data_IF_835320277204
#
_entry.id   IF_835320277204
#
_cell.length_a   1.000
_cell.length_b   1.000
_cell.length_c   1.000
_cell.angle_alpha   90.00
_cell.angle_beta   90.00
_cell.angle_gamma   90.00
#
_symmetry.space_group_name_H-M   'P 1'
#
loop_
_entity.id
_entity.type
_entity.pdbx_description
1 polymer ?
#
# COMPACT_ATOMS: atom_id res chain seq x y z
N UNK A 1 -0.82 -30.57 23.59
CA UNK A 1 -2.22 -29.47 23.98
C UNK A 1 -2.11 -28.92 22.26
N UNK A 2 -3.24 -29.37 21.41
CA UNK A 2 -3.21 -28.29 20.64
C UNK A 2 -4.07 -27.28 20.58
N UNK A 3 -3.37 -25.92 20.68
CA UNK A 3 -3.54 -24.72 20.63
C UNK A 3 -4.91 -24.34 19.67
N UNK A 4 -5.85 -23.71 20.47
CA UNK A 4 -7.28 -23.57 19.34
C UNK A 4 -6.67 -22.13 17.77
N UNK A 5 -6.38 -22.60 17.03
CA UNK A 5 -6.27 -21.92 15.86
C UNK A 5 -7.62 -20.94 15.88
N UNK A 6 -7.60 -19.94 16.18
CA UNK A 6 -8.29 -18.51 15.91
C UNK A 6 -8.67 -17.97 14.66
N UNK A 7 -9.56 -19.12 13.95
CA UNK A 7 -9.82 -17.99 12.76
C UNK A 7 -10.01 -16.78 12.43
N UNK A 8 -9.04 -16.59 11.73
CA UNK A 8 -9.75 -15.11 11.09
C UNK A 8 -10.92 -14.95 10.58
N UNK A 9 -11.73 -14.23 10.93
CA UNK A 9 -13.27 -13.68 10.65
C UNK A 9 -13.22 -12.83 9.13
N UNK A 10 -12.81 -13.23 7.86
CA UNK A 10 -12.79 -12.39 7.13
C UNK A 10 -13.98 -11.69 6.50
N UNK A 11 -15.20 -12.80 6.58
CA UNK A 11 -16.55 -12.18 6.08
C UNK A 11 -17.34 -11.95 7.10
N UNK A 12 -16.45 -10.19 7.06
CA UNK A 12 -17.92 -8.99 7.71
C UNK A 12 -18.71 -8.87 7.11
N UNK A 13 -20.02 -8.59 7.01
CA UNK A 13 -21.22 -7.94 5.92
C UNK A 13 -20.22 -6.63 6.03
N UNK A 14 -20.31 -6.32 4.84
CA UNK A 14 -19.73 -4.94 4.42
C UNK A 14 -20.80 -4.06 4.43
N UNK A 15 -21.33 -3.17 5.15
CA UNK A 15 -21.58 -1.79 4.67
C UNK A 15 -21.65 -1.12 3.98
N UNK A 16 -22.43 -0.87 3.16
CA UNK A 16 -21.83 0.09 1.75
C UNK A 16 -21.21 1.57 2.51
N UNK A 17 -19.78 1.64 1.80
CA UNK A 17 -19.18 2.53 2.42
C UNK A 17 -19.82 3.87 1.58
N UNK A 18 -19.33 5.53 2.75
CA UNK A 18 -20.41 6.22 2.61
C UNK A 18 -20.22 6.87 1.35
N UNK A 19 -21.16 6.94 0.20
CA UNK A 19 -21.31 7.64 -0.90
C UNK A 19 -20.89 8.69 -1.42
N UNK A 20 -20.15 9.42 -0.12
CA UNK A 20 -19.28 10.89 -0.32
C UNK A 20 -18.20 10.81 -0.61
N UNK A 21 -17.15 10.00 0.02
CA UNK A 21 -15.73 9.41 -0.67
C UNK A 21 -15.89 9.11 -2.03
N UNK A 22 -15.87 7.99 -2.39
CA UNK A 22 -16.53 7.27 -3.75
C UNK A 22 -16.83 8.45 -4.85
N UNK A 23 -17.98 10.04 -4.84
CA UNK A 23 -18.77 10.53 -5.39
C UNK A 23 -17.48 11.67 -5.75
N UNK A 24 -16.60 11.97 -4.62
CA UNK A 24 -15.78 12.75 -4.41
C UNK A 24 -14.42 12.51 -5.59
N UNK A 25 -13.86 11.11 -5.84
CA UNK A 25 -13.45 10.99 -6.70
C UNK A 25 -13.48 10.31 -7.66
N UNK A 26 -14.54 9.87 -8.27
CA UNK A 26 -15.38 9.29 -9.01
C UNK A 26 -15.18 10.04 -10.47
N UNK A 27 -15.41 11.31 -10.56
CA UNK A 27 -15.37 12.34 -12.15
C UNK A 27 -13.20 12.00 -11.94
N UNK A 28 -12.91 11.55 -11.31
CA UNK A 28 -11.17 11.86 -11.65
C UNK A 28 -10.51 10.52 -11.68
N UNK A 29 -11.34 9.44 -11.24
CA UNK A 29 -10.62 7.62 -11.74
C UNK A 29 -10.23 7.53 -12.80
N UNK A 30 -8.98 7.33 -13.09
CA UNK A 30 -8.03 6.94 -14.01
C UNK A 30 -8.73 5.60 -14.76
N UNK A 31 -9.34 5.56 -15.79
CA UNK A 31 -9.84 4.35 -16.73
C UNK A 31 -8.32 3.38 -16.77
N UNK A 32 -8.93 1.83 -16.55
CA UNK A 32 -7.85 0.84 -16.14
C UNK A 32 -7.17 0.49 -17.65
N UNK A 33 -8.19 1.28 -18.48
CA UNK A 33 -7.74 0.94 -20.06
C UNK A 33 -6.89 1.71 -21.23
N UNK A 34 -6.69 2.96 -20.19
CA UNK A 34 -5.81 4.38 -20.37
C UNK A 34 -4.43 3.86 -20.70
N UNK A 35 -3.88 3.92 -21.47
CA UNK A 35 -2.07 3.18 -21.63
C UNK A 35 -1.48 4.18 -21.11
N UNK A 36 -2.03 5.57 -20.46
CA UNK A 36 -1.23 6.47 -20.38
C UNK A 36 -1.43 7.34 -19.34
N UNK A 37 -0.89 7.40 -18.40
CA UNK A 37 -1.20 8.22 -16.89
C UNK A 37 0.27 9.13 -16.93
N UNK A 38 -0.03 10.07 -16.49
CA UNK A 38 0.52 11.50 -15.84
C UNK A 38 0.60 11.97 -14.85
N UNK A 39 1.93 11.45 -14.19
CA UNK A 39 2.51 11.98 -12.77
C UNK A 39 2.31 13.42 -12.41
N UNK A 40 2.11 13.85 -11.37
CA UNK A 40 2.33 15.00 -11.08
C UNK A 40 3.87 15.88 -11.52
N UNK A 41 4.65 15.66 -11.44
CA UNK A 41 5.98 15.70 -12.35
C UNK A 41 5.54 15.87 -13.59
N UNK A 42 4.67 15.77 -14.10
CA UNK A 42 4.40 15.71 -15.38
C UNK A 42 5.25 14.41 -16.16
N UNK A 43 5.83 13.68 -15.50
CA UNK A 43 6.15 12.22 -15.82
C UNK A 43 5.30 11.14 -16.50
N UNK A 44 5.47 10.43 -17.35
CA UNK A 44 4.31 9.88 -17.84
C UNK A 44 5.00 8.33 -18.10
N UNK A 45 3.80 7.61 -17.64
CA UNK A 45 3.82 6.06 -17.37
C UNK A 45 3.05 5.16 -18.56
N UNK A 46 3.30 4.29 -19.18
CA UNK A 46 2.99 4.17 -20.08
C UNK A 46 2.42 2.17 -19.75
N UNK A 47 1.63 1.67 -19.86
CA UNK A 47 0.97 0.88 -20.05
C UNK A 47 1.81 -0.51 -21.55
N UNK A 48 2.49 -1.28 -21.10
CA UNK A 48 2.37 -2.26 -22.44
C UNK A 48 1.36 -3.20 -22.67
N UNK A 49 1.32 -3.04 -24.28
CA UNK A 49 -0.30 -4.08 -24.50
C UNK A 49 0.42 -5.37 -25.35
N UNK A 50 -0.67 -6.18 -24.94
CA UNK A 50 -2.09 -5.96 -24.77
C UNK A 50 -2.39 -6.29 -23.00
N UNK A 51 -3.51 -5.50 -22.63
CA UNK A 51 -3.69 -5.21 -21.25
C UNK A 51 -4.52 -6.45 -21.33
N UNK A 52 -4.25 -7.49 -19.28
CA UNK A 52 -4.41 -8.41 -19.01
C UNK A 52 -5.62 -8.15 -18.05
N UNK A 53 -5.73 -6.81 -17.35
CA UNK A 53 -7.04 -6.13 -16.52
C UNK A 53 -7.68 -4.96 -17.58
N UNK A 54 -9.04 -5.15 -18.16
CA UNK A 54 -10.00 -4.23 -18.09
C UNK A 54 -11.00 -4.04 -18.13
N UNK A 55 -11.17 -4.56 -16.96
CA UNK A 55 -12.30 -4.45 -15.98
C UNK A 55 -12.40 -4.64 -14.20
N UNK A 56 -12.91 -3.84 -13.66
CA UNK A 56 -12.48 -3.52 -11.96
C UNK A 56 -12.76 -5.13 -11.59
N UNK A 57 -12.16 -5.17 -10.63
CA UNK A 57 -12.09 -6.72 -10.06
C UNK A 57 -12.25 -6.03 -8.82
N UNK A 58 -12.77 -4.81 -7.70
CA UNK A 58 -13.30 -4.16 -6.81
C UNK A 58 -13.18 -5.51 -5.45
N UNK A 59 -14.24 -6.34 -5.18
CA UNK A 59 -13.64 -7.03 -3.99
C UNK A 59 -13.09 -8.12 -3.96
N UNK A 60 -12.64 -8.68 -5.30
CA UNK A 60 -11.31 -9.69 -5.59
C UNK A 60 -9.85 -9.17 -4.58
N UNK A 61 -9.67 -8.06 -4.98
CA UNK A 61 -8.78 -7.46 -4.16
C UNK A 61 -8.68 -6.76 -2.51
N UNK A 62 -8.08 -7.07 -2.19
CA UNK A 62 -7.87 -6.85 -0.32
C UNK A 62 -6.91 -5.90 -0.44
N UNK A 63 -7.02 -4.60 0.23
CA UNK A 63 -5.84 -3.46 1.14
C UNK A 63 -5.95 -4.37 2.55
N UNK A 64 -4.54 -4.71 2.43
CA UNK A 64 -4.73 -5.15 3.73
C UNK A 64 -3.48 -4.16 4.84
N UNK A 65 -3.73 -3.76 6.08
CA UNK A 65 -3.18 -3.23 6.92
C UNK A 65 -2.73 -4.15 7.97
N UNK A 66 -1.94 -4.07 8.67
CA UNK A 66 -1.62 -5.10 9.84
C UNK A 66 -1.01 -4.44 10.94
N UNK A 67 -1.03 -4.69 12.12
CA UNK A 67 -0.14 -4.28 13.06
C UNK A 67 -0.60 -5.08 14.28
N UNK A 68 0.66 -4.84 15.08
CA UNK A 68 0.74 -6.19 16.70
C UNK A 68 0.35 -4.66 17.85
N UNK A 69 0.43 -3.54 17.63
CA UNK A 69 0.30 -2.56 18.54
C UNK A 69 -1.16 -2.49 19.11
N UNK A 70 -1.31 -1.56 19.80
CA UNK A 70 -2.65 -1.46 20.64
C UNK A 70 -3.25 0.15 19.48
N UNK A 71 -4.00 -0.14 18.55
CA UNK A 71 -4.80 1.27 17.98
C UNK A 71 -5.79 1.86 18.32
N UNK A 72 -5.93 2.02 19.58
CA UNK A 72 -7.06 2.36 20.47
C UNK A 72 -6.75 3.73 21.17
N UNK A 73 -5.80 3.46 21.55
CA UNK A 73 -5.32 5.17 22.45
C UNK A 73 -5.00 6.42 21.43
N UNK A 74 -5.02 7.34 22.12
CA UNK A 74 -5.22 9.23 22.16
C UNK A 74 -4.73 9.16 20.09
N UNK A 75 -3.93 8.67 19.94
CA UNK A 75 -3.51 9.32 18.62
C UNK A 75 -3.50 7.92 17.56
N UNK A 76 -4.11 6.54 17.81
CA UNK A 76 -4.60 5.42 17.19
C UNK A 76 -5.49 5.58 16.12
N UNK A 77 -5.50 5.04 15.01
CA UNK A 77 -6.71 4.84 14.04
C UNK A 77 -8.16 4.53 14.65
N UNK A 78 -7.81 3.89 15.61
CA UNK A 78 -9.31 3.20 16.56
C UNK A 78 -9.34 4.31 17.93
N UNK A 79 -8.83 5.31 17.63
CA UNK A 79 -8.88 6.37 18.84
C UNK A 79 -10.48 6.64 18.98
N UNK A 80 -11.35 6.99 20.04
CA UNK A 80 -12.91 7.53 20.42
C UNK A 80 -12.40 9.36 20.16
N UNK A 81 -11.12 9.66 20.24
CA UNK A 81 -10.98 10.92 20.44
C UNK A 81 -10.89 11.27 18.88
N UNK A 82 -11.91 12.68 18.58
CA UNK A 82 -11.64 13.12 17.05
C UNK A 82 -10.12 13.36 16.77
N UNK A 83 -9.83 12.84 15.60
CA UNK A 83 -8.47 13.23 15.38
C UNK A 83 -7.87 14.59 15.02
N UNK A 84 -7.47 15.30 15.61
CA UNK A 84 -6.66 16.73 15.14
C UNK A 84 -5.86 16.28 13.67
N UNK A 85 -6.29 17.17 13.03
CA UNK A 85 -5.72 17.39 11.36
C UNK A 85 -4.11 18.03 11.51
N UNK A 86 -4.01 18.62 12.15
CA UNK A 86 -2.64 19.49 12.53
C UNK A 86 -1.73 18.62 13.45
N UNK A 87 -2.03 17.32 13.80
CA UNK A 87 -0.99 16.15 15.08
C UNK A 87 -1.36 15.04 14.22
N UNK A 88 -2.10 14.57 13.67
CA UNK A 88 -2.67 13.31 12.66
C UNK A 88 -0.67 12.47 12.98
N UNK A 89 -0.42 11.51 13.43
CA UNK A 89 0.54 10.59 13.60
C UNK A 89 0.41 10.03 11.88
N UNK A 90 1.65 9.87 11.74
CA UNK A 90 2.47 8.77 10.36
C UNK A 90 1.63 7.58 9.95
N UNK A 91 1.24 6.97 10.84
CA UNK A 91 0.74 5.58 11.34
C UNK A 91 -0.83 5.34 10.64
N UNK A 92 -1.12 6.54 11.36
CA UNK A 92 -2.69 6.54 11.43
C UNK A 92 -2.88 7.31 10.12
N UNK A 93 -2.13 8.42 9.53
CA UNK A 93 -2.64 8.91 8.07
C UNK A 93 -2.83 7.97 6.90
N UNK A 94 -1.27 7.23 6.96
CA UNK A 94 -1.32 6.53 6.38
C UNK A 94 -2.30 4.97 5.72
N UNK A 95 -3.15 4.60 6.95
CA UNK A 95 -3.65 3.84 6.98
C UNK A 95 -5.33 4.52 6.81
N UNK A 96 -5.46 5.75 6.91
CA UNK A 96 -6.45 6.57 6.79
C UNK A 96 -6.42 6.67 4.83
N UNK A 97 -5.13 6.70 4.30
CA UNK A 97 -5.17 7.10 2.80
C UNK A 97 -5.56 5.49 2.64
N UNK A 98 -5.20 3.91 2.98
CA UNK A 98 -4.90 3.07 2.35
C UNK A 98 -6.79 2.95 2.44
N UNK A 99 -7.50 3.27 3.53
CA UNK A 99 -8.63 2.78 3.73
C UNK A 99 -9.67 3.45 2.67
N UNK A 100 -9.32 5.07 2.23
CA UNK A 100 -10.04 6.27 1.54
C UNK A 100 -9.49 5.73 0.17
N UNK A 101 -8.67 4.78 -0.26
CA UNK A 101 -8.15 3.89 -1.70
C UNK A 101 -8.83 2.86 -1.80
N UNK A 102 -8.78 2.25 -1.12
CA UNK A 102 -10.16 0.73 -0.60
C UNK A 102 -11.48 1.10 -1.13
N UNK A 103 -11.84 2.61 -1.16
CA UNK A 103 -13.10 3.14 -0.72
C UNK A 103 -13.50 3.36 -2.01
N UNK A 104 -12.68 4.07 -2.68
CA UNK A 104 -12.72 4.79 -4.18
C UNK A 104 -12.78 3.98 -5.37
N UNK A 105 -12.08 3.11 -5.15
CA UNK A 105 -12.16 1.90 -5.91
C UNK A 105 -12.94 0.39 -5.95
N UNK A 106 -13.57 0.93 -5.05
CA UNK A 106 -14.93 -0.88 -4.26
C UNK A 106 -13.58 -1.81 -3.91
N UNK A 107 -12.34 -1.53 -3.38
CA UNK A 107 -11.92 -2.83 -3.24
C UNK A 107 -11.89 -3.26 -1.62
N UNK A 108 -11.85 -4.55 -1.32
CA UNK A 108 -11.85 -4.67 0.09
C UNK A 108 -11.00 -4.02 1.11
N UNK A 109 -11.19 -3.82 2.63
CA UNK A 109 -10.48 -2.95 3.28
C UNK A 109 -10.05 -3.77 4.65
N UNK A 110 -8.89 -4.14 4.83
CA UNK A 110 -8.60 -4.78 6.48
C UNK A 110 -7.73 -4.44 7.24
N UNK A 111 -8.40 -3.63 8.46
CA UNK A 111 -7.07 -3.73 9.40
C UNK A 111 -6.89 -4.80 10.42
N UNK A 112 -5.82 -5.32 10.26
CA UNK A 112 -5.90 -6.78 10.84
C UNK A 112 -4.88 -7.01 12.11
N UNK A 113 -5.12 -6.94 13.49
CA UNK A 113 -4.76 -6.61 14.78
C UNK A 113 -4.19 -7.96 15.05
N UNK A 114 -2.77 -8.60 14.82
CA UNK A 114 -2.74 -9.71 15.41
C UNK A 114 -1.09 -9.71 16.38
N UNK A 115 -1.42 -10.29 17.43
CA UNK A 115 -0.21 -10.28 18.85
C UNK A 115 1.07 -10.49 18.43
N UNK A 116 1.94 -9.88 18.63
CA UNK A 116 3.45 -10.79 18.51
C UNK A 116 3.30 -11.69 18.51
N UNK A 117 4.37 -12.52 17.66
CA UNK A 117 4.84 -14.11 18.38
C UNK A 117 5.91 -14.10 18.84
N UNK A 118 6.05 -14.98 20.13
CA UNK A 118 7.32 -14.70 21.27
C UNK A 118 8.42 -15.01 20.55
N UNK A 119 9.72 -14.29 20.08
CA UNK A 119 10.79 -14.70 19.72
C UNK A 119 10.70 -13.65 18.30
N UNK A 120 9.67 -13.56 17.88
CA UNK A 120 9.46 -12.61 16.61
C UNK A 120 9.33 -11.08 16.80
N UNK A 121 9.86 -10.52 15.95
CA UNK A 121 9.31 -8.79 15.66
C UNK A 121 8.53 -8.93 15.16
N UNK A 122 7.58 -7.64 15.75
CA UNK A 122 5.92 -7.07 14.87
C UNK A 122 5.99 -7.17 13.53
N UNK A 123 6.82 -6.95 12.51
CA UNK A 123 6.84 -7.32 11.28
C UNK A 123 6.37 -8.43 10.59
N UNK A 124 7.04 -10.03 11.20
CA UNK A 124 5.85 -10.89 11.05
C UNK A 124 4.94 -11.13 10.92
N UNK A 125 4.02 -10.45 11.82
CA UNK A 125 2.56 -10.54 11.65
C UNK A 125 2.19 -10.21 9.97
N UNK A 126 2.84 -9.14 9.02
CA UNK A 126 2.49 -9.23 7.58
C UNK A 126 2.42 -10.64 6.88
N UNK A 127 3.29 -11.34 7.26
CA UNK A 127 3.58 -12.33 6.53
C UNK A 127 2.07 -13.23 7.00
N UNK A 128 2.26 -13.35 7.99
CA UNK A 128 1.06 -14.27 8.22
C UNK A 128 -0.44 -14.06 7.89
N UNK A 129 -0.72 -12.67 8.03
CA UNK A 129 -1.63 -11.96 7.73
C UNK A 129 -2.00 -12.00 6.08
N UNK A 130 -1.27 -11.78 5.03
CA UNK A 130 -1.23 -11.78 3.98
C UNK A 130 -1.58 -13.32 3.49
N UNK A 131 -0.76 -14.40 4.25
CA UNK A 131 -1.45 -15.88 4.34
C UNK A 131 -2.48 -16.27 4.54
N UNK A 132 -2.99 -16.07 5.61
CA UNK A 132 -4.34 -15.88 6.16
C UNK A 132 -5.14 -15.23 4.68
N UNK A 133 -5.15 -14.27 4.40
CA UNK A 133 -6.11 -13.54 2.96
C UNK A 133 -6.16 -14.02 1.98
N UNK A 134 -4.69 -14.63 1.49
CA UNK A 134 -4.74 -15.16 0.59
C UNK A 134 -6.28 -16.36 0.09
N UNK A 135 -6.82 -16.74 1.24
CA UNK A 135 -7.97 -18.00 1.14
C UNK A 135 -8.87 -17.29 0.81
N UNK A 136 -9.27 -16.11 0.41
CA UNK A 136 -10.16 -15.74 0.40
C UNK A 136 -10.65 -14.66 -0.55
N UNK A 137 -8.85 -13.73 -0.91
CA UNK A 137 -8.99 -12.70 -1.91
C UNK A 137 -8.06 -13.02 -3.33
N UNK A 138 -8.96 -12.93 -4.47
CA UNK A 138 -7.75 -13.10 -5.63
C UNK A 138 -6.58 -12.51 -5.34
N UNK A 139 -6.51 -11.23 -4.92
CA UNK A 139 -5.43 -10.60 -4.93
C UNK A 139 -5.65 -9.83 -3.52
N UNK A 140 -4.02 -9.89 -2.64
CA UNK A 140 -3.65 -9.17 -1.54
C UNK A 140 -2.97 -7.90 -1.45
N UNK A 141 -3.15 -7.16 -1.04
CA UNK A 141 -1.88 -5.93 -2.02
C UNK A 141 -2.02 -5.00 0.24
N UNK A 142 -0.58 -5.51 0.59
CA UNK A 142 -0.01 -5.60 1.58
C UNK A 142 0.81 -3.66 1.56
N UNK A 143 0.46 -3.09 2.36
CA UNK A 143 0.86 -1.73 2.65
C UNK A 143 1.03 -1.62 4.14
N UNK A 144 2.35 -1.46 4.27
CA UNK A 144 3.03 -0.85 5.66
C UNK A 144 2.35 0.49 6.24
N UNK A 145 2.23 1.07 7.06
CA UNK A 145 1.13 1.88 8.44
C UNK A 145 2.39 2.97 7.66
N UNK A 146 3.42 3.90 7.31
CA UNK A 146 3.95 4.49 7.09
C UNK A 146 4.55 4.48 5.41
N UNK A 147 3.77 3.83 4.75
CA UNK A 147 3.40 3.98 3.55
C UNK A 147 1.94 4.56 2.87
N UNK A 148 1.77 4.85 2.02
CA UNK A 148 1.12 5.50 1.10
C UNK A 148 0.51 5.37 -0.24
N UNK A 149 -0.89 5.64 -1.28
CA UNK A 149 -0.61 6.02 -2.23
C UNK A 149 -0.83 7.19 -2.97
N UNK A 150 0.31 7.66 -3.43
CA UNK A 150 0.33 8.90 -3.46
C UNK A 150 -0.81 9.79 -4.84
N UNK A 151 -1.37 8.53 -5.54
CA UNK A 151 -2.65 8.61 -6.59
C UNK A 151 -3.37 8.32 -6.43
N UNK A 152 -4.90 8.27 -5.46
CA UNK A 152 -6.06 7.68 -5.14
C UNK A 152 -6.82 7.15 -6.19
N UNK A 153 -6.77 8.08 -7.12
CA UNK A 153 -7.68 8.02 -8.24
C UNK A 153 -7.30 6.56 -9.31
N UNK A 154 -5.63 6.15 -9.33
CA UNK A 154 -5.33 5.55 -9.97
C UNK A 154 -4.92 4.11 -9.16
N UNK A 155 -6.68 3.12 -10.45
CA UNK A 155 -6.79 1.85 -9.54
C UNK A 155 -5.42 0.91 -9.96
N UNK A 156 -5.48 -0.29 -9.17
CA UNK A 156 -4.52 -0.94 -8.76
C UNK A 156 -4.51 -2.45 -10.01
N UNK A 157 -5.77 -2.18 -10.79
CA UNK A 157 -5.74 -2.71 -11.93
C UNK A 157 -4.97 -2.18 -12.79
N UNK A 158 -4.77 -1.08 -13.09
CA UNK A 158 -3.88 -0.40 -13.91
C UNK A 158 -2.54 -0.14 -13.59
N UNK A 159 -2.23 -0.45 -12.53
CA UNK A 159 -0.61 -0.59 -11.43
C UNK A 159 -0.38 -2.10 -12.00
N UNK A 160 -1.42 -3.42 -12.38
CA UNK A 160 -0.82 -4.34 -12.03
C UNK A 160 -0.64 -4.79 -13.43
N UNK A 161 -1.38 -3.82 -14.29
CA UNK A 161 -0.91 -4.19 -16.01
C UNK A 161 0.09 -3.17 -16.03
N UNK A 162 0.59 -2.30 -15.86
CA UNK A 162 1.68 -1.76 -15.67
C UNK A 162 3.32 -2.10 -15.33
N UNK A 163 3.07 -2.93 -14.25
CA UNK A 163 4.12 -3.60 -13.06
C UNK A 163 3.94 -5.14 -14.19
N UNK A 164 3.27 -5.57 -15.16
CA UNK A 164 3.30 -6.83 -15.60
C UNK A 164 2.64 -7.76 -14.69
N UNK A 165 1.85 -7.54 -14.12
CA UNK A 165 1.28 -8.84 -13.27
C UNK A 165 0.90 -9.70 -14.44
N UNK A 166 1.28 -11.00 -13.94
CA UNK A 166 1.38 -12.34 -14.70
C UNK A 166 0.51 -13.52 -13.88
N UNK A 167 -0.28 -13.73 -14.73
CA UNK A 167 -1.14 -14.81 -13.80
C UNK A 167 -0.22 -16.37 -12.97
N UNK A 168 1.18 -16.21 -12.99
CA UNK A 168 2.47 -16.91 -12.66
C UNK A 168 2.99 -16.46 -11.27
N UNK A 169 2.55 -14.46 -11.66
CA UNK A 169 3.37 -14.11 -10.48
C UNK A 169 2.84 -14.16 -9.18
N UNK A 170 3.58 -14.34 -7.94
CA UNK A 170 3.22 -14.60 -6.89
C UNK A 170 3.21 -13.67 -5.76
N UNK A 171 4.53 -12.95 -6.10
CA UNK A 171 4.41 -11.97 -5.15
C UNK A 171 5.26 -10.78 -5.98
N UNK A 172 4.78 -9.21 -5.81
CA UNK A 172 5.65 -7.90 -6.18
C UNK A 172 6.32 -7.43 -5.49
N UNK A 173 7.09 -6.85 -5.04
CA UNK A 173 7.83 -6.18 -4.20
C UNK A 173 9.17 -4.84 -4.96
N UNK A 174 8.68 -4.13 -4.62
CA UNK A 174 9.90 -2.87 -4.78
C UNK A 174 11.65 -3.17 -4.33
N UNK A 175 12.41 -2.84 -5.19
CA UNK A 175 13.90 -2.84 -4.56
C UNK A 175 13.99 -1.95 -3.14
N UNK A 176 14.95 -2.25 -2.45
CA UNK A 176 14.93 -1.02 -1.56
C UNK A 176 16.26 -0.18 -2.55
N UNK A 177 16.99 0.83 -1.69
CA UNK A 177 17.49 1.61 -2.32
C UNK A 177 19.05 0.53 -2.08
N UNK A 178 19.82 1.38 -3.76
CA UNK A 178 20.91 0.52 -3.59
C UNK A 178 22.01 0.61 -2.70
N UNK A 179 22.25 0.14 -1.98
CA UNK A 179 23.47 0.00 -0.54
C UNK A 179 23.59 -1.01 -0.33
N UNK A 180 25.17 -0.97 0.50
CA UNK A 180 25.71 -2.26 0.73
C UNK A 180 25.11 -2.80 1.88
N UNK A 181 24.64 -2.01 2.94
CA UNK A 181 23.60 -2.81 3.91
C UNK A 181 22.32 -3.24 3.58
N UNK A 182 21.56 -3.04 2.43
CA UNK A 182 20.52 -3.85 1.25
C UNK A 182 21.07 -4.52 1.06
N UNK A 183 22.15 -5.33 0.98
CA UNK A 183 21.98 -6.47 0.48
C UNK A 183 22.63 -7.50 0.64
N UNK A 184 21.91 -8.59 0.23
CA UNK A 184 21.93 -10.04 0.66
C UNK A 184 23.20 -11.01 0.67
N UNK A 185 23.24 -12.35 1.31
CA UNK A 185 24.32 -13.46 0.67
C UNK A 185 25.21 -13.48 -0.46
N UNK A 186 23.54 -13.07 -1.68
CA UNK A 186 24.52 -13.37 -2.79
C UNK A 186 24.47 -11.97 -3.86
N UNK A 187 24.78 -10.98 -2.71
CA UNK A 187 24.50 -9.44 -2.96
C UNK A 187 23.29 -9.12 -4.38
N UNK A 188 23.00 -9.34 -3.68
CA UNK A 188 21.56 -9.32 -4.54
C UNK A 188 20.58 -8.15 -4.10
N UNK A 189 19.98 -7.35 -4.25
CA UNK A 189 19.15 -6.13 -3.20
C UNK A 189 18.42 -6.82 -2.34
N UNK A 190 17.73 -6.59 -1.94
CA UNK A 190 16.63 -6.80 -1.21
C UNK A 190 15.47 -6.36 -1.47
N UNK A 191 14.51 -7.02 -1.83
CA UNK A 191 13.04 -6.53 -1.89
C UNK A 191 12.80 -5.32 -0.82
N UNK A 192 11.96 -4.51 -0.57
CA UNK A 192 11.94 -4.07 0.30
C UNK A 192 9.81 -4.88 0.58
N UNK A 193 9.71 -5.02 1.95
CA UNK A 193 8.40 -5.47 2.12
C UNK A 193 7.60 -4.62 2.91
N UNK A 194 7.44 -3.14 2.52
CA UNK A 194 6.41 -2.05 3.00
C UNK A 194 5.34 -1.88 2.10
N UNK A 195 5.57 -2.97 1.09
CA UNK A 195 4.52 -2.68 -0.48
C UNK A 195 4.40 -3.83 -0.86
N UNK A 196 3.29 -4.99 -0.59
CA UNK A 196 3.46 -6.10 -1.36
C UNK A 196 2.48 -6.74 -2.13
N UNK A 197 2.12 -6.99 -3.24
CA UNK A 197 1.47 -7.22 -4.67
C UNK A 197 1.41 -8.90 -3.86
N UNK A 198 0.57 -9.52 -3.30
CA UNK A 198 0.34 -10.94 -3.52
C UNK A 198 -1.08 -11.78 -4.53
N UNK A 199 -0.54 -12.49 -5.25
CA UNK A 199 -1.54 -13.01 -6.07
C UNK A 199 -1.63 -14.71 -5.85
N UNK A 200 -3.37 -14.68 -5.51
CA UNK A 200 -3.62 -16.46 -4.72
C UNK A 200 -3.03 -17.43 -5.79
N UNK A 201 -2.60 -18.01 -5.51
CA UNK A 201 -1.91 -19.44 -6.02
C UNK A 201 -2.00 -20.78 -5.30
N UNK A 202 -1.81 -21.96 -5.37
CA UNK A 202 -0.98 -22.93 -4.41
C UNK A 202 0.41 -22.15 -4.27
N UNK A 203 0.87 -22.06 -5.35
CA UNK A 203 2.75 -21.58 -5.33
C UNK A 203 2.93 -20.49 -4.54
N UNK A 204 1.72 -19.52 -3.93
CA UNK A 204 1.89 -18.61 -3.24
C UNK A 204 1.84 -18.81 -1.87
N UNK A 205 0.83 -20.34 -1.83
CA UNK A 205 0.59 -20.24 -0.23
C UNK A 205 1.88 -21.16 0.13
N UNK A 206 2.41 -21.92 -0.90
CA UNK A 206 3.74 -22.37 -0.81
C UNK A 206 5.13 -21.46 -0.07
N UNK A 207 5.09 -20.40 -1.25
CA UNK A 207 6.04 -19.19 -0.51
C UNK A 207 5.56 -18.59 0.75
N UNK A 208 4.86 -18.23 0.84
CA UNK A 208 3.97 -17.71 2.19
C UNK A 208 4.12 -18.79 4.10
N UNK A 209 3.93 -19.91 3.62
CA UNK A 209 4.44 -20.94 4.19
C UNK A 209 6.03 -21.02 4.44
N UNK A 210 6.68 -21.01 3.85
CA UNK A 210 8.15 -21.32 3.63
C UNK A 210 8.40 -19.96 4.10
N UNK A 211 8.05 -18.89 3.77
CA UNK A 211 8.54 -17.57 4.68
C UNK A 211 7.92 -17.90 6.20
N UNK A 212 6.69 -17.11 6.11
CA UNK A 212 6.79 -17.71 7.50
C UNK A 212 7.01 -18.47 8.59
N UNK A 213 7.47 -19.73 8.22
CA UNK A 213 8.18 -21.12 8.59
C UNK A 213 9.58 -20.72 8.91
N UNK A 214 10.05 -19.30 8.30
CA UNK A 214 11.72 -19.62 8.18
C UNK A 214 12.51 -18.81 9.60
N UNK A 215 11.45 -18.77 10.32
CA UNK A 215 12.60 -18.51 11.66
C UNK A 215 12.54 -20.04 12.33
N UNK A 216 11.65 -20.80 11.87
CA UNK A 216 11.96 -22.56 12.89
C UNK A 216 12.98 -23.19 12.15
N UNK A 217 13.73 -22.65 11.14
CA UNK A 217 14.58 -23.59 10.51
C UNK A 217 14.44 -25.02 10.32
N UNK A 218 13.36 -25.24 9.87
CA UNK A 218 12.84 -26.49 9.62
C UNK A 218 13.09 -26.91 7.82
N UNK A 219 13.18 -25.76 7.00
CA UNK A 219 13.39 -25.74 5.65
C UNK A 219 15.49 -24.67 5.57
N UNK A 220 15.38 -23.84 6.41
CA UNK A 220 15.92 -22.74 5.96
C UNK A 220 16.87 -22.85 7.64
N UNK A 221 18.17 -23.56 6.90
CA UNK A 221 19.44 -23.62 8.32
C UNK A 221 19.21 -22.35 8.52
N UNK A 222 19.57 -21.18 9.57
CA UNK A 222 19.99 -20.26 9.86
C UNK A 222 19.32 -18.93 9.85
N UNK A 223 18.09 -19.13 9.18
CA UNK A 223 17.23 -18.17 9.32
C UNK A 223 16.66 -17.62 10.77
N UNK A 224 16.95 -18.51 11.59
CA UNK A 224 16.22 -18.66 12.87
C UNK A 224 16.81 -16.87 13.48
N UNK A 225 17.75 -16.26 13.35
CA UNK A 225 17.62 -15.10 13.67
C UNK A 225 17.00 -13.83 12.88
N UNK A 226 16.87 -13.91 12.18
CA UNK A 226 15.72 -12.75 11.08
C UNK A 226 14.51 -13.04 11.74
N UNK A 227 14.10 -13.77 12.64
CA UNK A 227 12.74 -13.88 13.81
C UNK A 227 13.11 -12.33 14.38
N UNK A 228 14.37 -11.83 14.95
CA UNK A 228 14.73 -10.49 15.94
C UNK A 228 15.70 -9.64 15.49
N UNK A 229 16.20 -10.34 14.11
CA UNK A 229 17.41 -9.36 13.69
C UNK A 229 16.83 -8.31 12.68
N UNK A 230 16.89 -7.09 12.62
CA UNK A 230 16.76 -6.34 11.80
C UNK A 230 17.67 -6.58 10.33
N UNK A 231 16.90 -6.90 9.21
CA UNK A 231 15.41 -5.84 8.77
C UNK A 231 14.45 -7.17 8.63
N UNK A 232 14.53 -8.56 10.00
CA UNK A 232 13.31 -9.08 10.33
C UNK A 232 13.07 -10.38 8.78
N UNK A 233 11.78 -10.34 8.67
CA UNK A 233 11.23 -11.08 7.78
C UNK A 233 11.46 -10.64 6.25
N UNK A 234 12.02 -9.82 5.84
CA UNK A 234 12.56 -9.08 4.33
C UNK A 234 13.84 -9.51 4.38
N UNK A 235 14.53 -9.89 5.47
CA UNK A 235 16.31 -10.74 5.24
C UNK A 235 15.67 -11.75 5.39
N UNK A 236 14.85 -12.48 5.59
CA UNK A 236 14.23 -14.22 5.69
C UNK A 236 14.04 -13.96 4.19
N UNK A 237 13.21 -12.85 3.46
CA UNK A 237 12.58 -13.19 2.11
C UNK A 237 13.66 -12.80 1.45
N UNK A 238 14.73 -12.24 1.75
CA UNK A 238 16.08 -12.01 0.92
C UNK A 238 16.87 -13.41 0.41
N UNK A 239 17.44 -13.58 2.23
CA UNK A 239 18.58 -13.77 1.94
C UNK A 239 18.20 -15.72 1.74
N UNK A 240 17.30 -16.43 2.13
CA UNK A 240 16.74 -17.80 2.38
C UNK A 240 15.05 -17.74 1.03
N UNK A 241 14.16 -17.21 1.42
CA UNK A 241 13.16 -17.22 0.53
C UNK A 241 12.76 -17.26 -0.87
N UNK A 242 13.34 -16.57 -1.67
CA UNK A 242 13.70 -15.86 -2.98
C UNK A 242 14.15 -16.80 -3.93
N UNK A 243 15.07 -18.15 -3.14
CA UNK A 243 16.29 -18.68 -3.50
C UNK A 243 15.33 -19.78 -4.21
N UNK A 244 14.19 -20.53 -3.31
CA UNK A 244 13.32 -21.45 -3.76
C UNK A 244 12.23 -20.90 -4.80
N UNK A 245 12.08 -19.57 -5.05
CA UNK A 245 10.66 -19.25 -6.07
C UNK A 245 11.42 -18.42 -7.12
N UNK A 246 12.47 -19.27 -7.93
CA UNK A 246 13.22 -18.55 -9.00
C UNK A 246 13.09 -18.87 -10.22
N UNK A 247 11.48 -19.08 -10.24
CA UNK A 247 11.09 -19.00 -12.01
C UNK A 247 10.64 -17.83 -12.04
N UNK A 248 10.77 -17.68 -13.69
CA UNK A 248 11.38 -16.08 -14.15
C UNK A 248 9.74 -14.95 -13.56
N UNK A 249 8.98 -15.61 -13.20
CA UNK A 249 7.28 -15.07 -13.43
C UNK A 249 7.26 -14.74 -11.31
N UNK A 250 7.78 -15.72 -10.74
CA UNK A 250 7.64 -16.46 -9.78
C UNK A 250 7.40 -14.64 -8.75
N UNK A 251 8.71 -14.09 -8.51
CA UNK A 251 8.92 -12.46 -8.22
C UNK A 251 9.00 -11.73 -8.79
N UNK A 252 7.92 -10.75 -9.13
CA UNK A 252 7.92 -9.36 -9.93
C UNK A 252 9.19 -8.38 -9.19
N UNK A 253 9.59 -8.15 -9.82
CA UNK A 253 10.81 -7.17 -9.43
C UNK A 253 10.47 -5.76 -9.50
N UNK A 254 9.71 -4.39 -7.95
CA UNK A 254 9.78 -3.20 -8.82
C UNK A 254 10.42 -2.45 -8.66
N UNK A 255 10.32 -0.84 -9.34
CA UNK A 255 11.40 -0.26 -9.51
C UNK A 255 11.49 0.73 -8.02
N UNK A 256 12.24 0.37 -6.74
CA UNK A 256 13.11 1.39 -6.13
C UNK A 256 12.01 2.88 -6.10
N UNK A 257 12.02 3.46 -7.27
CA UNK A 257 12.05 5.05 -7.82
C UNK A 257 10.37 4.96 -7.89
N UNK A 258 9.76 4.01 -8.19
CA UNK A 258 8.18 3.73 -8.51
C UNK A 258 7.61 3.63 -6.83
N UNK A 259 8.20 2.57 -6.30
CA UNK A 259 7.29 1.60 -5.71
C UNK A 259 7.55 1.66 -4.11
N UNK A 260 8.83 2.14 -3.62
CA UNK A 260 9.37 2.67 -2.40
C UNK A 260 9.98 4.21 -2.01
N UNK A 261 10.23 4.26 -1.19
CA UNK A 261 11.06 5.80 -0.52
C UNK A 261 9.53 7.06 -0.88
N UNK A 262 10.03 8.15 -0.77
CA UNK A 262 9.49 9.46 -0.61
C UNK A 262 10.75 10.38 -0.77
N UNK A 263 10.05 11.58 -1.70
CA UNK A 263 10.51 12.43 -2.12
C UNK A 263 11.77 12.94 -1.14
N UNK A 264 11.59 12.98 0.18
CA UNK A 264 12.52 13.52 0.79
C UNK A 264 13.84 12.56 0.87
N UNK A 265 13.87 11.82 0.36
CA UNK A 265 15.21 10.33 0.48
C UNK A 265 15.37 9.98 -1.29
N UNK A 266 14.79 10.71 -1.90
CA UNK A 266 14.68 10.60 -3.65
C UNK A 266 16.62 10.52 -3.98
N UNK A 267 17.20 11.63 -3.22
CA UNK A 267 18.73 11.40 -3.79
C UNK A 267 19.54 9.42 -3.08
N UNK A 268 18.30 8.84 -2.65
CA UNK A 268 19.10 7.41 -2.57
C UNK A 268 18.63 6.65 -4.09
N UNK A 269 17.36 7.49 -4.87
CA UNK A 269 17.33 6.66 -6.00
C UNK A 269 15.96 5.92 -5.96
N UNK A 270 15.43 6.36 -5.06
CA UNK A 270 14.00 5.42 -4.22
C UNK A 270 12.96 7.16 -3.59
N UNK A 271 12.24 7.56 -4.96
CA UNK A 271 11.38 8.72 -4.91
C UNK A 271 9.81 8.71 -4.49
N UNK A 272 9.63 7.45 -4.48
CA UNK A 272 7.88 6.79 -4.39
C UNK A 272 6.83 7.45 -5.41
N UNK A 273 7.37 7.43 -6.44
CA UNK A 273 6.48 7.98 -7.69
C UNK A 273 5.24 7.63 -7.58
N UNK A 274 4.75 6.74 -7.36
CA UNK A 274 3.81 5.65 -7.81
C UNK A 274 2.75 4.90 -6.20
N UNK A 275 3.97 4.52 -5.53
CA UNK A 275 3.94 4.05 -3.92
C UNK A 275 4.87 4.76 -3.49
N UNK A 276 4.26 5.75 -2.01
CA UNK A 276 5.41 5.85 -1.13
C UNK A 276 5.80 5.12 -0.06
N UNK A 277 6.52 5.29 0.49
CA UNK A 277 7.16 4.24 1.30
C UNK A 277 7.65 5.34 2.42
N UNK A 278 7.50 6.11 3.39
CA UNK A 278 8.08 7.25 3.96
C UNK A 278 9.16 6.43 5.56
N UNK A 279 10.00 5.20 5.18
CA UNK A 279 10.94 4.71 5.81
C UNK A 279 11.88 6.00 6.63
N UNK A 280 12.67 6.83 5.46
CA UNK A 280 13.20 7.33 5.85
C UNK A 280 13.22 9.26 6.34
N UNK A 281 11.88 9.14 6.41
CA UNK A 281 10.96 10.66 6.84
C UNK A 281 9.64 10.22 7.22
N UNK A 282 8.95 10.16 8.75
CA UNK A 282 7.98 9.27 8.62
C UNK A 282 7.52 10.69 8.75
N UNK A 283 7.53 11.43 9.33
CA UNK A 283 7.22 13.01 9.70
C UNK A 283 6.36 13.90 8.43
N UNK A 284 6.84 13.45 7.22
CA UNK A 284 6.11 13.83 6.00
C UNK A 284 5.16 13.30 5.34
N UNK A 285 4.65 12.11 5.79
CA UNK A 285 3.54 11.60 5.64
C UNK A 285 2.19 11.89 5.64
N UNK A 286 1.64 12.05 6.77
CA UNK A 286 0.91 13.21 6.54
C UNK A 286 0.32 14.66 6.19
N UNK A 287 1.26 14.94 5.71
CA UNK A 287 1.17 16.24 4.64
C UNK A 287 1.14 15.05 3.25
N UNK A 288 1.74 14.30 2.98
CA UNK A 288 1.68 13.55 1.58
C UNK A 288 -0.11 12.97 1.70
N UNK A 289 -0.49 12.59 2.36
CA UNK A 289 -1.79 12.46 2.36
C UNK A 289 -2.75 13.18 2.67
N UNK A 290 -2.05 14.50 2.67
CA UNK A 290 -3.23 15.97 2.93
C UNK A 290 -3.23 16.04 1.77
N UNK A 291 -2.13 15.85 0.71
CA UNK A 291 -1.95 16.65 -0.49
C UNK A 291 -2.44 15.67 -1.69
N UNK A 292 -2.59 14.31 -0.92
CA UNK A 292 -3.31 12.82 -1.83
C UNK A 292 -5.00 13.39 -1.86
N UNK A 293 -5.59 14.52 -1.19
CA UNK A 293 -6.88 14.70 -0.88
C UNK A 293 -7.18 16.00 -1.76
N UNK A 294 -5.93 17.20 -1.02
CA UNK A 294 -6.93 18.44 -1.40
C UNK A 294 -6.35 18.15 -3.27
N UNK A 295 -5.71 17.86 -3.21
CA UNK A 295 -5.09 17.50 -5.15
C UNK A 295 -6.73 17.49 -5.77
N UNK A 296 -8.01 16.71 -5.81
CA UNK A 296 -9.37 16.17 -6.29
C UNK A 296 -10.39 17.21 -5.44
N UNK A 297 -10.47 17.10 -3.58
CA UNK A 297 -11.05 18.47 -3.50
C UNK A 297 -10.94 19.77 -4.12
N UNK A 298 -9.71 19.96 -4.21
CA UNK A 298 -9.58 21.88 -4.13
C UNK A 298 -10.34 22.11 -5.52
N UNK A 299 -10.08 21.42 -6.98
CA UNK A 299 -10.18 21.88 -8.41
C UNK A 299 -12.41 21.78 -8.08
N UNK A 300 -12.59 20.67 -7.49
CA UNK A 300 -13.73 20.78 -7.43
C UNK A 300 -14.93 21.70 -6.64
N UNK A 301 -14.00 22.22 -5.81
CA UNK A 301 -14.33 23.36 -4.63
C UNK A 301 -14.40 24.81 -5.69
N UNK A 302 -13.28 24.97 -6.75
CA UNK A 302 -13.05 25.76 -7.54
C UNK A 302 -13.96 26.26 -8.47
N UNK A 303 -14.39 24.52 -9.19
CA UNK A 303 -15.41 24.51 -9.99
C UNK A 303 -17.22 25.11 -9.67
N UNK A 304 -17.17 24.59 -8.67
CA UNK A 304 -18.30 25.05 -8.20
C UNK A 304 -18.47 26.77 -7.10
N UNK A 305 -17.33 27.00 -6.92
CA UNK A 305 -17.11 28.80 -6.61
C UNK A 305 -17.48 29.40 -7.91
N UNK A 306 -16.78 29.15 -9.22
CA UNK A 306 -16.60 29.31 -10.54
C UNK A 306 -18.05 29.34 -11.13
N UNK A 307 -18.93 28.56 -11.07
CA UNK A 307 -20.29 28.02 -11.67
C UNK A 307 -20.83 29.50 -10.43
N UNK A 308 -20.91 29.34 -9.42
CA UNK A 308 -21.75 30.52 -8.38
C UNK A 308 -21.51 31.65 -8.57
N UNK A 309 -20.15 32.18 -9.00
CA UNK A 309 -19.36 33.12 -9.18
C UNK A 309 -20.44 34.30 -9.39
N UNK A 310 -21.32 34.50 -10.02
CA UNK A 310 -22.09 35.53 -10.51
C UNK A 310 -22.91 35.93 -9.25
N UNK A 311 -23.14 34.98 -8.45
CA UNK A 311 -23.92 35.59 -7.23
C UNK A 311 -23.16 35.57 -6.36
N UNK A 312 -21.80 35.03 -5.93
CA UNK A 312 -21.02 35.53 -4.61
C UNK A 312 -20.42 36.14 -4.69
N UNK A 313 -19.62 37.06 -5.94
CA UNK A 313 -18.74 38.17 -5.67
C UNK A 313 -19.58 39.39 -6.07
N UNK A 314 -19.23 40.34 -5.25
CA UNK A 314 -19.43 41.58 -5.07
C UNK A 314 -18.88 42.41 -5.65
N UNK A 315 -19.15 43.05 -7.03
CA UNK A 315 -17.89 44.25 -7.80
C UNK A 315 -18.43 45.19 -6.65
N UNK A 316 -17.52 46.24 -5.73
CA UNK A 316 -17.69 46.64 -5.57
C UNK A 316 -16.74 48.25 -6.61
N UNK A 317 -17.46 48.42 -8.01
CA UNK A 317 -17.22 49.28 -8.64
C UNK A 317 -18.26 50.22 -8.29
N UNK A 318 -18.60 50.58 -6.91
CA UNK A 318 -18.90 52.32 -6.75
C UNK A 318 -17.62 53.29 -6.37
N UNK A 319 -17.50 54.06 -7.28
CA UNK A 319 -17.02 55.53 -7.69
C UNK A 319 -18.21 55.96 -6.44
N UNK A 320 -17.64 55.64 -4.92
CA UNK A 320 -18.24 56.72 -4.29
C UNK A 320 -17.55 58.36 -4.36
N UNK A 321 -18.11 59.22 -5.14
CA UNK A 321 -17.62 60.43 -5.25
C UNK A 321 -18.28 60.97 -6.90
N UNK A 322 -19.65 61.53 -6.12
CA UNK A 322 -20.05 62.97 -6.32
C UNK A 322 -21.60 63.08 -5.73
#
# INVERSE_FOLDING_TARGET
>A
MRHPRKHFQWTIKSSPYSSTVHRLYNPYIHPITKTIFVGRTGKMFWLAEPLRFTEPLGKKILILDVDSRHLDGPKGVLSKAPLNATGLPPDTSGRLNHFMFAMIHGYDYRLVQIPQTVGRSGTWTKVTAIREALKYYEYVVFIDADAMMPYPNLPMEWLFNYWEITPETLVAMALDPDAPHNRDWNNRTFLNTGFIIAQQSPRTHELFEAWENCPNETRYPGCGRWGGEWPHEQSAFGNHVRYDFNRSEDIRVLSCTEANGCPEVAATGCAGELVRHYWGDKSSLPAGVGDAVLQYFLPQLHGTFYHHSRTLVVNRTERVFA
#
